data_IF_204947260805
#
_entry.id   IF_204947260805
#
_cell.length_a   1.000
_cell.length_b   1.000
_cell.length_c   1.000
_cell.angle_alpha   90.00
_cell.angle_beta   90.00
_cell.angle_gamma   90.00
#
_symmetry.space_group_name_H-M   'P 1'
#
loop_
_entity.id
_entity.type
_entity.pdbx_description
1 polymer ?
#
# COMPACT_ATOMS: atom_id res chain seq x y z
N UNK A 1 41.40 -11.59 -1.81
CA UNK A 1 39.95 -12.00 -1.59
C UNK A 1 39.07 -10.85 -0.85
N UNK A 2 39.52 -9.56 -1.58
CA UNK A 2 38.34 -8.28 -0.86
C UNK A 2 37.42 -7.91 -1.72
N UNK A 3 37.78 -8.84 -2.84
CA UNK A 3 36.74 -8.17 -4.24
C UNK A 3 35.42 -8.58 -4.09
N UNK A 4 35.02 -9.83 -3.46
CA UNK A 4 33.55 -10.36 -3.01
C UNK A 4 32.98 -9.35 -2.26
N UNK A 5 33.81 -9.10 -1.42
CA UNK A 5 32.90 -8.58 0.02
C UNK A 5 32.38 -6.61 -0.72
N UNK A 6 32.94 -6.18 -1.51
CA UNK A 6 32.76 -4.62 -2.25
C UNK A 6 31.76 -4.98 -2.95
N UNK A 7 31.33 -5.96 -3.74
CA UNK A 7 30.42 -6.31 -4.67
C UNK A 7 29.36 -6.32 -4.14
N UNK A 8 28.94 -7.16 -2.75
CA UNK A 8 28.64 -7.74 -2.07
C UNK A 8 27.76 -6.36 -1.18
N UNK A 9 28.25 -5.39 -0.97
CA UNK A 9 28.24 -4.43 -0.02
C UNK A 9 27.07 -3.47 -0.91
N UNK A 10 28.26 -3.33 -1.98
CA UNK A 10 27.72 -2.39 -3.03
C UNK A 10 26.53 -2.80 -3.39
N UNK A 11 25.86 -4.22 -3.96
CA UNK A 11 24.57 -4.61 -4.43
C UNK A 11 23.67 -4.56 -2.90
N UNK A 12 23.64 -4.77 -2.30
CA UNK A 12 22.72 -4.10 -0.90
C UNK A 12 22.44 -2.70 -1.17
N UNK A 13 23.26 -1.93 -0.83
CA UNK A 13 23.09 -0.42 -1.46
C UNK A 13 22.33 -0.25 -2.31
N UNK A 14 22.80 -0.82 -3.41
CA UNK A 14 21.59 -0.47 -4.63
C UNK A 14 20.03 -1.18 -4.24
N UNK A 15 20.06 -2.22 -3.99
CA UNK A 15 18.68 -2.90 -3.24
C UNK A 15 17.85 -1.95 -2.77
N UNK A 16 18.87 -1.22 -1.50
CA UNK A 16 18.60 -0.84 -0.49
C UNK A 16 17.72 1.09 -1.25
N UNK A 17 18.75 1.36 -2.37
CA UNK A 17 18.52 2.51 -2.71
C UNK A 17 17.13 2.37 -3.70
N UNK A 18 16.69 0.94 -4.53
CA UNK A 18 15.96 0.78 -5.55
C UNK A 18 14.49 0.77 -4.32
N UNK A 19 14.25 -0.07 -3.50
CA UNK A 19 13.45 -0.47 -2.51
C UNK A 19 13.02 0.86 -1.88
N UNK A 20 14.21 2.06 -1.36
CA UNK A 20 13.63 3.63 -0.74
C UNK A 20 12.93 4.27 -1.88
N UNK A 21 13.23 4.39 -2.90
CA UNK A 21 12.83 4.62 -3.99
C UNK A 21 11.65 4.27 -4.53
N UNK A 22 11.37 3.00 -4.56
CA UNK A 22 10.04 2.01 -4.57
C UNK A 22 8.96 2.75 -3.59
N UNK A 23 9.58 2.41 -2.21
CA UNK A 23 8.42 3.02 -1.60
C UNK A 23 8.23 4.10 -1.16
N UNK A 24 8.82 5.41 -1.55
CA UNK A 24 8.19 6.75 -1.72
C UNK A 24 7.32 6.76 -3.00
N UNK A 25 7.40 6.25 -3.89
CA UNK A 25 5.86 6.08 -4.98
C UNK A 25 5.05 5.75 -4.24
N UNK A 26 5.45 4.58 -3.81
CA UNK A 26 3.71 3.57 -3.44
C UNK A 26 3.37 4.66 -1.93
N UNK A 27 3.86 4.84 -1.19
CA UNK A 27 2.97 5.98 0.20
C UNK A 27 2.92 6.72 -0.75
N UNK A 28 3.42 7.97 -1.34
CA UNK A 28 2.48 9.10 -2.03
C UNK A 28 1.43 9.05 -3.06
N UNK A 29 1.57 8.04 -3.51
CA UNK A 29 0.30 6.96 -4.95
C UNK A 29 -1.07 7.03 -3.56
N UNK A 30 -0.61 5.93 -2.43
CA UNK A 30 -1.79 5.46 -1.60
C UNK A 30 -2.32 6.52 -0.79
N UNK A 31 -1.37 7.93 -0.63
CA UNK A 31 -2.19 9.10 0.48
C UNK A 31 -2.45 9.85 -0.73
N UNK A 32 -2.33 9.91 -1.97
CA UNK A 32 -3.45 10.74 -3.07
C UNK A 32 -4.60 10.23 -3.28
N UNK A 33 -4.49 8.92 -2.96
CA UNK A 33 -5.69 7.99 -3.38
C UNK A 33 -6.78 8.15 -2.24
N UNK A 34 -6.10 7.97 -1.17
CA UNK A 34 -6.69 8.46 0.11
C UNK A 34 -7.32 9.83 0.22
N UNK A 35 -6.44 10.67 -0.24
CA UNK A 35 -7.30 12.00 0.09
C UNK A 35 -8.17 12.60 -0.94
N UNK A 36 -8.02 12.05 -2.37
CA UNK A 36 -8.90 11.90 -3.29
C UNK A 36 -10.36 11.58 -2.71
N UNK A 37 -10.18 10.20 -2.23
CA UNK A 37 -11.44 9.65 -1.70
C UNK A 37 -12.07 10.39 -0.88
N UNK A 38 -11.18 10.72 -0.05
CA UNK A 38 -12.20 11.81 0.91
C UNK A 38 -12.91 12.73 0.84
N UNK A 39 -12.14 13.67 -0.40
CA UNK A 39 -12.46 14.84 -0.94
C UNK A 39 -13.93 14.61 -1.87
N UNK A 40 -13.57 13.28 -2.44
CA UNK A 40 -15.07 13.08 -3.86
C UNK A 40 -16.13 12.13 -2.43
N UNK A 41 -15.99 12.15 -1.37
CA UNK A 41 -16.78 11.39 -0.53
C UNK A 41 -17.43 9.87 -1.21
N UNK A 42 -15.73 9.49 -2.05
CA UNK A 42 -16.33 8.19 -2.25
C UNK A 42 -15.82 6.75 -1.57
N UNK A 43 -16.81 5.80 -0.96
CA UNK A 43 -16.91 5.16 0.23
C UNK A 43 -15.96 4.05 -0.37
N UNK A 44 -14.98 3.93 -0.49
CA UNK A 44 -13.34 3.01 -0.25
C UNK A 44 -13.12 2.31 -2.24
N UNK A 45 -14.08 2.89 -3.03
CA UNK A 45 -14.50 2.85 -4.46
C UNK A 45 -12.77 3.16 -5.16
N UNK A 46 -12.73 4.05 -4.71
CA UNK A 46 -11.44 4.62 -5.73
C UNK A 46 -10.21 4.02 -5.44
N UNK A 47 -9.78 3.67 -3.58
CA UNK A 47 -9.20 3.04 -2.88
C UNK A 47 -8.67 1.07 -3.87
N UNK A 48 -10.16 0.68 -3.97
CA UNK A 48 -10.26 -0.48 -4.52
C UNK A 48 -10.19 -0.66 -5.45
N UNK A 49 -10.32 0.45 -6.47
CA UNK A 49 -9.81 0.73 -8.14
C UNK A 49 -8.53 0.58 -7.97
N UNK A 50 -7.82 1.22 -7.59
CA UNK A 50 -6.20 1.27 -7.35
C UNK A 50 -5.75 0.30 -6.95
N UNK A 51 -6.18 -0.37 -5.64
CA UNK A 51 -5.74 -1.90 -5.71
C UNK A 51 -5.47 -2.66 -6.80
N UNK A 52 -7.14 -2.70 -7.90
CA UNK A 52 -6.80 -3.62 -8.94
C UNK A 52 -6.23 -3.22 -10.15
N UNK A 53 -5.70 -2.42 -9.92
CA UNK A 53 -4.60 -1.54 -10.81
C UNK A 53 -3.01 -2.20 -10.56
N UNK A 54 -3.04 -1.78 -9.19
CA UNK A 54 -1.85 -2.58 -8.68
C UNK A 54 -2.01 -4.18 -9.02
N UNK A 55 -3.03 -4.70 -8.45
CA UNK A 55 -2.82 -5.99 -9.34
C UNK A 55 -2.80 -6.72 -10.72
N UNK A 56 -3.17 -5.69 -11.69
CA UNK A 56 -2.87 -5.50 -13.05
C UNK A 56 -1.82 -5.31 -13.36
N UNK A 57 -1.08 -4.06 -13.36
CA UNK A 57 -0.01 -4.29 -12.85
C UNK A 57 1.18 -5.14 -12.91
N UNK A 58 0.86 -5.75 -11.42
CA UNK A 58 1.71 -6.97 -10.85
C UNK A 58 1.51 -8.22 -11.70
N UNK A 59 0.09 -8.27 -12.54
CA UNK A 59 -0.26 -9.48 -13.66
C UNK A 59 0.97 -9.41 -14.91
N UNK A 60 0.84 -7.80 -15.21
CA UNK A 60 1.59 -7.63 -16.30
C UNK A 60 3.45 -7.93 -16.16
N UNK A 61 3.45 -7.06 -15.08
CA UNK A 61 5.04 -7.61 -14.53
C UNK A 61 5.89 -8.79 -14.49
N UNK A 62 4.59 -9.83 -13.67
CA UNK A 62 4.79 -11.12 -13.41
C UNK A 62 5.08 -12.32 -14.97
N UNK A 63 4.42 -11.65 -16.04
CA UNK A 63 4.14 -12.01 -17.21
C UNK A 63 5.46 -11.81 -17.84
N UNK A 64 5.66 -10.08 -18.07
CA UNK A 64 7.01 -9.84 -18.40
C UNK A 64 8.57 -10.29 -17.69
N UNK A 65 8.16 -10.33 -16.58
CA UNK A 65 9.53 -11.52 -15.49
C UNK A 65 9.45 -12.54 -16.13
N UNK A 66 8.35 -13.55 -15.94
CA UNK A 66 8.50 -15.16 -16.35
C UNK A 66 9.42 -14.80 -17.94
N UNK A 67 8.62 -14.36 -18.91
CA UNK A 67 9.29 -14.43 -20.18
C UNK A 67 10.45 -14.08 -20.33
N UNK A 68 10.94 -13.06 -19.69
CA UNK A 68 12.33 -12.39 -19.82
C UNK A 68 13.57 -13.36 -19.23
N UNK A 69 13.08 -13.96 -18.14
CA UNK A 69 13.90 -15.17 -17.43
C UNK A 69 14.22 -16.32 -18.07
N UNK A 70 13.66 -16.77 -19.16
CA UNK A 70 13.91 -17.59 -20.28
C UNK A 70 14.59 -17.40 -21.41
N UNK A 71 14.85 -16.43 -21.73
CA UNK A 71 15.03 -15.68 -22.75
C UNK A 71 16.03 -14.63 -22.89
N UNK A 72 16.47 -13.81 -21.71
CA UNK A 72 16.69 -12.46 -21.68
C UNK A 72 18.14 -12.60 -20.88
N UNK A 73 19.26 -12.10 -21.61
CA UNK A 73 20.43 -12.10 -20.44
C UNK A 73 19.97 -10.80 -19.40
N UNK A 74 20.46 -11.01 -17.88
CA UNK A 74 20.28 -10.17 -16.91
C UNK A 74 20.55 -8.77 -16.96
N UNK A 75 21.82 -8.45 -17.75
CA UNK A 75 21.96 -7.62 -18.10
C UNK A 75 20.94 -6.45 -18.80
N UNK A 76 20.77 -7.25 -20.04
CA UNK A 76 19.34 -6.56 -20.64
C UNK A 76 17.81 -6.54 -20.09
N UNK A 77 17.80 -6.98 -19.06
CA UNK A 77 16.50 -7.39 -18.24
C UNK A 77 16.64 -6.03 -17.38
N UNK A 78 17.39 -6.01 -16.58
CA UNK A 78 17.79 -4.58 -16.13
C UNK A 78 17.86 -3.08 -16.69
N UNK A 79 18.21 -3.49 -17.89
CA UNK A 79 18.41 -2.25 -18.98
C UNK A 79 16.71 -1.60 -19.13
N UNK A 80 16.10 -2.97 -19.69
CA UNK A 80 15.00 -2.64 -19.57
C UNK A 80 14.08 -2.34 -18.36
N UNK A 81 13.79 -2.71 -16.86
CA UNK A 81 13.28 -2.12 -16.11
C UNK A 81 14.15 -1.00 -15.86
N UNK A 82 15.43 -0.22 -16.22
CA UNK A 82 15.42 1.10 -16.38
C UNK A 82 15.29 1.92 -16.68
N UNK A 83 14.92 1.58 -18.35
CA UNK A 83 13.73 2.49 -19.15
C UNK A 83 12.10 2.48 -18.81
N UNK A 84 11.36 1.53 -17.99
CA UNK A 84 10.71 1.41 -17.18
C UNK A 84 10.19 2.86 -16.06
N UNK A 85 11.65 2.90 -15.19
CA UNK A 85 11.58 3.70 -14.00
C UNK A 85 11.59 4.68 -14.81
N UNK A 86 12.47 5.19 -16.00
CA UNK A 86 12.79 6.63 -16.35
C UNK A 86 11.69 6.93 -16.88
N UNK A 87 10.74 6.63 -17.64
CA UNK A 87 9.21 6.67 -18.43
C UNK A 87 8.09 6.83 -17.27
N UNK A 88 8.18 6.44 -16.21
CA UNK A 88 7.48 6.42 -14.93
C UNK A 88 7.83 7.85 -13.81
N UNK A 89 9.40 7.93 -13.92
CA UNK A 89 9.81 9.32 -13.48
C UNK A 89 9.13 10.37 -14.11
N UNK A 90 9.53 10.56 -15.84
CA UNK A 90 8.68 11.73 -16.31
C UNK A 90 8.05 11.70 -16.52
N UNK A 91 6.70 10.55 -16.14
CA UNK A 91 5.41 10.54 -16.06
C UNK A 91 5.26 11.26 -14.68
N UNK A 92 5.79 10.65 -13.41
CA UNK A 92 5.43 11.65 -12.09
C UNK A 92 5.72 13.24 -12.65
N UNK A 93 6.65 13.41 -12.89
CA UNK A 93 7.49 14.96 -13.70
C UNK A 93 6.06 15.83 -14.04
N UNK A 94 5.79 15.28 -14.80
CA UNK A 94 4.84 15.87 -16.35
C UNK A 94 3.12 15.70 -15.11
N UNK A 95 2.85 15.02 -14.36
CA UNK A 95 1.81 14.94 -13.71
C UNK A 95 1.63 16.56 -13.21
N UNK A 96 -0.02 17.04 -13.19
CA UNK A 96 -0.57 18.06 -12.59
C UNK A 96 -0.91 17.96 -11.00
N UNK A 97 -0.47 18.26 -10.43
CA UNK A 97 -1.52 17.88 -9.24
C UNK A 97 -3.14 18.69 -8.69
N UNK A 98 -2.51 19.86 -9.80
CA UNK A 98 -3.59 20.76 -9.89
C UNK A 98 -4.72 20.23 -10.89
N UNK A 99 -5.16 18.84 -11.52
CA UNK A 99 -5.97 17.74 -11.99
C UNK A 99 -6.32 17.58 -11.13
N UNK A 100 -6.33 16.95 -10.20
CA UNK A 100 -6.28 16.29 -8.39
C UNK A 100 -7.83 17.12 -8.20
N UNK A 101 -7.54 18.94 -7.99
CA UNK A 101 -8.09 19.81 -7.28
C UNK A 101 -7.52 19.49 -6.19
N UNK A 102 -6.61 19.20 -5.30
CA UNK A 102 -6.32 19.15 -4.07
C UNK A 102 -5.54 20.66 -3.69
N UNK A 103 -5.49 21.28 -5.05
CA UNK A 103 -5.37 22.70 -4.36
C UNK A 103 -6.42 23.63 -3.90
N UNK A 104 -5.99 24.32 -2.98
CA UNK A 104 -6.77 25.50 -2.68
C UNK A 104 -6.16 26.71 -2.32
N UNK A 105 -6.78 27.51 -3.41
CA UNK A 105 -5.89 29.14 -3.38
C UNK A 105 -5.75 29.83 -2.55
N UNK A 106 -5.71 29.41 -1.46
CA UNK A 106 -5.62 30.20 -0.23
C UNK A 106 -4.25 30.16 0.09
N UNK A 107 -3.09 29.02 -0.35
CA UNK A 107 -1.81 29.28 0.15
C UNK A 107 -0.89 29.82 -0.53
N UNK A 108 -1.06 31.24 -1.41
CA UNK A 108 -0.09 31.67 -1.42
C UNK A 108 -0.13 33.46 -1.27
N UNK A 109 -0.14 33.42 -0.34
CA UNK A 109 0.00 34.55 0.76
C UNK A 109 0.69 34.38 2.12
N UNK A 110 1.19 32.52 2.04
CA UNK A 110 2.07 31.92 3.10
C UNK A 110 3.27 31.28 3.10
N UNK A 111 3.41 31.38 1.61
CA UNK A 111 4.90 30.92 1.27
C UNK A 111 6.25 31.86 1.71
N UNK A 112 5.84 32.86 1.51
CA UNK A 112 7.17 33.92 1.60
C UNK A 112 8.03 33.09 3.58
N UNK A 113 7.23 32.68 4.15
CA UNK A 113 8.22 32.41 5.56
C UNK A 113 8.66 30.50 5.49
N UNK A 114 8.24 30.03 4.15
CA UNK A 114 8.81 28.63 4.32
C UNK A 114 9.73 28.63 3.10
N UNK A 115 9.92 29.26 2.50
CA UNK A 115 10.83 29.28 1.64
C UNK A 115 12.41 29.52 1.85
N UNK A 116 12.75 30.30 3.19
CA UNK A 116 13.71 30.34 3.26
C UNK A 116 14.41 29.49 4.32
N UNK A 117 13.55 28.91 4.83
CA UNK A 117 13.62 27.62 5.74
C UNK A 117 15.00 26.53 5.22
N UNK A 118 13.43 26.21 4.39
CA UNK A 118 14.42 24.97 3.21
C UNK A 118 15.47 25.20 2.16
N UNK A 119 15.33 26.61 1.60
CA UNK A 119 16.87 27.01 1.28
C UNK A 119 18.24 27.16 2.45
N UNK A 120 17.74 27.17 3.37
CA UNK A 120 19.08 26.96 4.16
C UNK A 120 19.72 25.71 4.35
N UNK A 121 18.60 24.79 4.52
CA UNK A 121 18.96 23.26 4.44
C UNK A 121 19.76 22.48 3.59
N UNK A 122 19.37 22.85 2.20
CA UNK A 122 19.85 22.47 0.70
C UNK A 122 21.19 23.48 0.51
N UNK A 123 21.44 24.61 0.48
CA UNK A 123 22.38 25.54 0.41
C UNK A 123 22.75 25.62 -0.95
N UNK A 124 21.53 25.79 -1.50
CA UNK A 124 21.13 25.85 -3.14
C UNK A 124 21.27 27.26 -3.32
N UNK A 125 22.33 28.10 -4.37
CA UNK A 125 22.53 29.54 -4.59
C UNK A 125 20.72 29.37 -5.28
N UNK A 126 20.26 30.70 -4.91
CA UNK A 126 19.43 31.94 -5.40
C UNK A 126 18.89 31.33 -7.56
N UNK A 127 19.99 31.15 -7.99
CA UNK A 127 20.35 30.91 -9.84
C UNK A 127 20.08 29.93 -9.92
N UNK A 128 20.03 28.56 -9.65
CA UNK A 128 19.67 27.50 -9.47
C UNK A 128 18.09 27.26 -9.80
N UNK A 129 17.61 28.06 -8.29
CA UNK A 129 16.19 28.49 -8.62
C UNK A 129 15.26 29.39 -9.53
N UNK A 130 15.73 30.31 -9.88
CA UNK A 130 16.00 30.95 -11.12
C UNK A 130 15.67 30.10 -12.76
N UNK A 131 16.67 29.19 -12.47
CA UNK A 131 16.71 28.36 -13.78
C UNK A 131 15.88 27.32 -13.76
N UNK A 132 15.56 26.46 -12.65
CA UNK A 132 14.13 25.72 -12.48
C UNK A 132 12.81 26.09 -12.77
N UNK A 133 12.53 27.65 -12.64
CA UNK A 133 11.52 28.20 -12.64
C UNK A 133 11.65 29.26 -14.08
N UNK A 134 12.27 29.40 -14.64
CA UNK A 134 12.41 29.98 -16.08
C UNK A 134 12.10 28.50 -16.93
N UNK A 135 12.35 27.16 -16.61
CA UNK A 135 12.19 25.74 -17.26
C UNK A 135 10.29 25.71 -17.07
N UNK A 136 10.05 25.88 -15.81
CA UNK A 136 8.99 25.57 -15.52
C UNK A 136 7.57 26.71 -16.31
N UNK A 137 8.20 28.07 -16.96
CA UNK A 137 7.21 29.00 -17.49
C UNK A 137 6.89 29.11 -18.85
N UNK A 138 8.09 28.00 -19.37
CA UNK A 138 8.34 27.84 -20.83
C UNK A 138 7.49 26.94 -21.68
N UNK A 139 6.28 25.95 -20.54
CA UNK A 139 5.77 24.96 -21.03
C UNK A 139 4.52 25.24 -20.90
N UNK A 140 4.08 26.99 -20.49
CA UNK A 140 2.45 27.29 -20.03
C UNK A 140 1.62 28.35 -21.66
N UNK A 141 2.50 27.73 -22.66
CA UNK A 141 2.01 27.76 -23.55
C UNK A 141 1.00 26.97 -24.52
N UNK A 142 -0.55 27.42 -24.91
CA UNK A 142 -1.02 26.58 -25.84
C UNK A 142 -2.01 25.88 -24.84
N UNK A 143 -3.50 25.82 -24.38
CA UNK A 143 -4.90 26.00 -25.11
C UNK A 143 -5.81 26.95 -24.69
N UNK A 144 -6.11 27.41 -25.64
CA UNK A 144 -6.71 28.52 -25.67
C UNK A 144 -8.29 27.68 -25.87
N UNK A 145 -9.36 27.94 -25.02
CA UNK A 145 -10.35 27.84 -25.35
C UNK A 145 -11.81 28.84 -25.45
N UNK A 146 -11.91 29.59 -26.78
CA UNK A 146 -12.84 30.50 -26.80
C UNK A 146 -13.81 29.73 -26.42
N UNK A 147 -14.75 30.73 -25.34
CA UNK A 147 -16.50 30.58 -25.97
C UNK A 147 -17.51 31.79 -25.32
N UNK A 148 -17.41 33.08 -26.16
CA UNK A 148 -18.89 33.70 -26.43
C UNK A 148 -19.49 34.34 -25.48
N UNK A 149 -19.22 35.50 -25.05
CA UNK A 149 -21.19 36.12 -24.91
C UNK A 149 -21.71 36.06 -24.35
N UNK A 150 -22.12 36.29 -23.15
CA UNK A 150 -23.41 36.70 -22.72
C UNK A 150 -23.25 37.48 -20.88
N UNK A 151 -23.56 38.53 -20.96
CA UNK A 151 -22.92 39.39 -19.56
C UNK A 151 -24.20 39.26 -18.41
N UNK A 152 -23.31 39.80 -17.34
CA UNK A 152 -24.15 40.06 -16.05
C UNK A 152 -23.20 40.92 -15.44
N UNK A 153 -23.52 42.08 -15.34
CA UNK A 153 -22.60 43.23 -14.57
C UNK A 153 -22.67 42.69 -12.71
N UNK A 154 -22.27 42.95 -12.01
CA UNK A 154 -21.84 41.92 -10.53
C UNK A 154 -22.80 43.63 -9.91
N UNK A 155 -24.13 43.40 -9.07
CA UNK A 155 -24.60 44.39 -8.27
C UNK A 155 -23.96 44.14 -6.94
N UNK A 156 -23.34 45.26 -6.90
CA UNK A 156 -22.78 45.72 -5.29
C UNK A 156 -24.41 45.99 -4.18
N UNK A 157 -24.25 44.88 -3.57
CA UNK A 157 -25.13 44.89 -2.34
C UNK A 157 -24.37 45.70 -1.20
N UNK A 158 -24.65 46.48 -0.49
CA UNK A 158 -24.00 47.02 0.47
C UNK A 158 -25.18 46.16 1.36
N UNK A 159 -24.27 45.20 2.47
CA UNK A 159 -25.04 44.98 3.68
C UNK A 159 -24.59 45.62 5.32
N UNK A 160 -25.54 46.19 5.74
CA UNK A 160 -25.09 47.33 6.61
C UNK A 160 -25.17 46.55 8.12
N UNK A 161 -24.53 47.50 9.46
CA UNK A 161 -24.66 46.78 10.79
C UNK A 161 -25.45 46.70 11.24
N UNK A 162 -25.66 45.52 12.05
CA UNK A 162 -26.26 45.44 13.26
C UNK A 162 -26.00 44.35 13.70
N UNK A 163 -25.53 44.32 15.33
CA UNK A 163 -25.31 43.75 16.53
C UNK A 163 -26.59 42.62 16.84
N UNK A 164 -25.65 41.64 17.54
CA UNK A 164 -25.88 41.12 18.78
C UNK A 164 -27.05 39.69 18.38
N UNK A 165 -26.89 38.39 18.34
CA UNK A 165 -27.11 37.53 19.38
C UNK A 165 -26.03 36.42 19.16
N UNK A 166 -25.53 35.97 20.38
CA UNK A 166 -24.63 34.58 20.44
C UNK A 166 -25.30 33.06 20.05
N UNK A 167 -24.72 32.31 19.38
CA UNK A 167 -24.55 31.05 19.42
C UNK A 167 -23.85 30.61 19.19
N UNK A 168 -23.00 29.53 19.73
CA UNK A 168 -22.09 28.52 20.25
C UNK A 168 -21.73 28.19 18.84
N UNK A 169 -20.68 28.57 17.82
CA UNK A 169 -20.25 28.09 16.55
C UNK A 169 -19.03 27.54 16.76
N UNK A 170 -19.02 26.50 16.78
CA UNK A 170 -17.57 25.11 16.71
C UNK A 170 -16.67 25.90 15.99
N UNK A 171 -15.66 26.33 16.55
CA UNK A 171 -14.59 27.23 15.66
C UNK A 171 -13.95 26.45 14.82
N UNK A 172 -14.18 26.72 13.53
CA UNK A 172 -13.33 25.69 12.29
C UNK A 172 -11.64 26.43 12.81
N UNK A 173 -10.77 25.65 13.11
CA UNK A 173 -9.38 25.75 13.54
C UNK A 173 -8.90 26.01 12.29
N UNK A 174 -8.08 27.30 11.84
CA UNK A 174 -7.28 27.36 11.17
C UNK A 174 -6.24 26.59 11.09
N UNK A 175 -5.83 25.82 10.47
CA UNK A 175 -5.05 24.65 10.50
C UNK A 175 -3.49 25.02 10.28
N UNK A 176 -2.92 26.19 11.23
CA UNK A 176 -0.95 26.21 11.38
C UNK A 176 -0.19 25.31 11.03
N UNK A 177 0.41 25.74 10.05
CA UNK A 177 1.23 24.26 9.79
C UNK A 177 2.38 24.42 10.80
N UNK A 178 2.02 23.68 11.68
CA UNK A 178 3.30 23.08 12.80
C UNK A 178 4.38 22.67 11.92
N UNK A 179 5.85 22.91 12.50
CA UNK A 179 6.85 21.89 11.72
C UNK A 179 6.87 21.11 11.86
N UNK A 180 7.53 19.80 10.79
CA UNK A 180 7.60 18.44 11.07
C UNK A 180 7.69 17.38 12.07
N UNK A 181 8.03 18.49 13.52
CA UNK A 181 8.05 17.86 14.88
C UNK A 181 6.40 17.99 15.22
N UNK A 182 6.11 18.96 14.97
CA UNK A 182 4.53 18.80 15.20
C UNK A 182 3.18 17.81 14.74
N UNK A 183 3.70 17.95 13.28
CA UNK A 183 2.97 17.19 12.45
C UNK A 183 3.43 15.19 13.25
N UNK A 184 4.56 15.20 13.32
CA UNK A 184 4.84 13.46 14.29
C UNK A 184 4.13 13.72 15.65
N UNK A 185 4.31 14.48 16.17
CA UNK A 185 3.37 14.78 17.73
C UNK A 185 1.84 14.40 17.39
N UNK A 186 1.25 14.94 16.47
CA UNK A 186 -0.05 14.94 16.04
C UNK A 186 -0.47 13.24 15.40
N UNK A 187 0.52 12.92 14.73
CA UNK A 187 0.31 11.33 14.38
C UNK A 187 0.69 10.26 15.21
N UNK A 188 1.50 10.68 16.32
CA UNK A 188 1.72 9.77 16.94
C UNK A 188 0.17 9.77 18.09
N UNK A 189 -0.21 11.02 18.72
CA UNK A 189 -1.97 11.22 18.95
C UNK A 189 -2.12 10.38 18.52
N UNK A 190 -2.73 10.57 17.09
CA UNK A 190 -3.75 9.87 16.26
C UNK A 190 -3.61 8.41 16.43
N UNK A 191 -2.34 8.04 16.67
CA UNK A 191 -2.43 6.48 16.43
C UNK A 191 -2.61 6.01 17.39
N UNK A 192 -2.68 6.75 18.67
CA UNK A 192 -3.06 6.20 20.09
C UNK A 192 -4.29 6.35 20.06
N UNK A 193 -5.27 6.85 19.78
CA UNK A 193 -6.29 6.78 19.50
C UNK A 193 -7.20 5.65 19.30
N UNK A 194 -7.88 4.90 20.54
CA UNK A 194 -8.57 3.88 20.92
C UNK A 194 -8.93 2.98 19.49
N UNK A 195 -9.55 3.73 18.74
CA UNK A 195 -10.01 3.29 17.76
C UNK A 195 -9.45 3.13 16.22
N UNK A 196 -8.30 3.82 16.45
CA UNK A 196 -6.81 3.86 15.60
C UNK A 196 -6.38 2.37 15.73
N UNK A 197 -6.01 2.51 16.89
CA UNK A 197 -4.69 1.83 17.44
C UNK A 197 -4.83 0.04 17.97
N UNK A 198 -6.36 0.16 17.95
CA UNK A 198 -6.63 -1.36 18.07
C UNK A 198 -6.54 -2.13 16.53
N UNK A 199 -7.28 -1.67 15.73
CA UNK A 199 -7.53 -2.72 14.44
C UNK A 199 -5.63 -2.42 13.87
N UNK A 200 -5.38 -1.57 13.73
CA UNK A 200 -3.97 -1.49 13.87
C UNK A 200 -2.41 -2.41 14.14
N UNK A 201 -2.94 -1.96 15.73
CA UNK A 201 -2.12 -3.65 16.40
C UNK A 201 -2.26 -4.86 15.81
N UNK A 202 -3.76 -5.46 15.86
CA UNK A 202 -4.37 -6.34 14.96
C UNK A 202 -3.73 -6.87 13.81
N UNK A 203 -3.91 -5.86 13.02
CA UNK A 203 -3.04 -6.27 11.70
C UNK A 203 -1.74 -6.43 11.47
N UNK A 204 -0.87 -5.60 12.63
CA UNK A 204 0.58 -5.93 12.82
C UNK A 204 0.80 -6.91 12.98
N UNK A 205 0.24 -7.76 14.39
CA UNK A 205 0.16 -8.79 14.67
C UNK A 205 0.36 -9.91 13.85
N UNK A 206 -1.38 -9.64 12.93
CA UNK A 206 -1.58 -10.86 11.96
C UNK A 206 -0.45 -11.04 11.22
N UNK A 207 0.56 -10.02 10.57
CA UNK A 207 1.73 -10.55 9.90
C UNK A 207 2.98 -10.85 11.13
N UNK A 208 3.35 -10.19 11.77
CA UNK A 208 4.69 -10.44 12.77
C UNK A 208 4.74 -11.83 13.04
N UNK A 209 3.27 -12.42 14.11
CA UNK A 209 3.17 -13.33 14.00
C UNK A 209 3.62 -14.53 13.27
N UNK A 210 3.31 -14.28 12.18
CA UNK A 210 3.26 -15.76 10.96
C UNK A 210 4.63 -16.29 11.08
N UNK A 211 5.32 -16.80 10.82
CA UNK A 211 6.65 -17.44 11.02
C UNK A 211 6.97 -17.24 9.77
N UNK A 212 7.66 -16.85 8.16
CA UNK A 212 7.35 -17.14 7.06
C UNK A 212 8.79 -18.00 6.48
N UNK A 213 7.72 -19.54 5.71
CA UNK A 213 8.32 -20.31 5.50
C UNK A 213 9.03 -19.80 3.55
N UNK A 214 8.38 -19.41 3.74
CA UNK A 214 8.58 -18.63 2.20
C UNK A 214 9.71 -18.95 1.01
N UNK A 215 11.30 -18.11 1.23
CA UNK A 215 12.08 -18.64 1.26
C UNK A 215 12.81 -20.68 1.22
N UNK A 216 12.53 -20.88 2.47
CA UNK A 216 12.69 -22.54 2.45
C UNK A 216 11.84 -23.14 1.70
N UNK A 217 10.57 -22.65 1.52
CA UNK A 217 9.80 -23.93 0.36
C UNK A 217 10.02 -23.71 -1.18
N UNK A 218 10.20 -22.27 -1.07
CA UNK A 218 11.27 -21.79 -2.40
C UNK A 218 12.44 -22.60 -3.06
N UNK A 219 13.44 -22.96 -2.14
CA UNK A 219 14.70 -23.73 -2.18
C UNK A 219 14.41 -24.90 -2.46
N UNK A 220 13.39 -25.35 -1.39
CA UNK A 220 13.26 -26.94 -1.20
C UNK A 220 12.27 -26.79 -2.98
N UNK A 221 10.89 -26.02 -3.70
CA UNK A 221 11.00 -26.23 -4.62
C UNK A 221 11.74 -26.13 -6.14
N UNK A 222 12.92 -25.53 -5.75
CA UNK A 222 13.74 -25.07 -6.85
C UNK A 222 15.17 -26.37 -7.07
N UNK A 223 15.82 -26.50 -5.82
CA UNK A 223 17.01 -27.28 -5.89
C UNK A 223 16.33 -28.92 -5.28
N UNK A 224 15.58 -28.92 -4.22
CA UNK A 224 15.22 -30.48 -4.02
C UNK A 224 14.66 -31.19 -4.96
N UNK A 225 12.88 -30.69 -5.66
CA UNK A 225 11.86 -31.20 -6.65
C UNK A 225 12.32 -30.80 -7.86
N UNK A 226 13.08 -29.66 -8.12
CA UNK A 226 13.86 -29.56 -9.38
C UNK A 226 12.36 -28.43 -10.21
N UNK A 227 11.65 -28.12 -9.63
CA UNK A 227 10.69 -27.60 -10.20
C UNK A 227 11.21 -26.24 -11.42
N UNK A 228 10.61 -26.29 -12.57
CA UNK A 228 11.02 -24.80 -13.27
C UNK A 228 11.09 -23.38 -12.76
N UNK A 229 12.15 -22.69 -12.73
CA UNK A 229 11.97 -21.14 -12.17
C UNK A 229 10.27 -20.54 -12.55
N UNK A 230 10.34 -20.65 -13.88
CA UNK A 230 9.20 -20.33 -14.63
C UNK A 230 7.75 -20.51 -14.04
N UNK A 231 7.88 -21.89 -13.48
CA UNK A 231 6.22 -22.04 -12.85
C UNK A 231 6.23 -21.68 -11.53
N UNK A 232 7.53 -20.78 -10.67
CA UNK A 232 7.38 -19.96 -9.87
C UNK A 232 6.73 -18.67 -10.04
N UNK A 233 7.33 -18.59 -11.21
CA UNK A 233 7.03 -16.84 -11.72
C UNK A 233 5.24 -17.24 -12.41
N UNK A 234 4.91 -18.35 -13.11
CA UNK A 234 3.52 -18.46 -13.89
C UNK A 234 2.62 -18.36 -11.83
N UNK A 235 2.87 -19.01 -11.12
CA UNK A 235 2.53 -19.11 -9.29
C UNK A 235 2.31 -17.78 -8.89
N UNK A 236 3.16 -16.79 -9.19
CA UNK A 236 3.24 -15.48 -8.61
C UNK A 236 1.69 -14.61 -9.74
N UNK A 237 2.30 -15.10 -10.86
CA UNK A 237 0.92 -14.35 -11.50
C UNK A 237 -0.09 -14.46 -11.29
N UNK A 238 -0.57 -16.01 -11.10
CA UNK A 238 -1.89 -17.00 -10.85
C UNK A 238 -2.48 -16.20 -9.19
N UNK A 239 -1.17 -15.75 -8.32
CA UNK A 239 -1.62 -14.63 -7.49
C UNK A 239 -2.05 -13.41 -7.37
N UNK A 240 -1.40 -13.25 -8.53
CA UNK A 240 -1.55 -11.17 -8.69
C UNK A 240 -3.14 -11.35 -9.48
N UNK A 241 -3.48 -12.82 -10.47
CA UNK A 241 -4.87 -12.50 -10.93
C UNK A 241 -5.79 -12.57 -9.38
N UNK A 242 -5.62 -13.39 -9.02
CA UNK A 242 -6.84 -13.57 -7.73
C UNK A 242 -6.72 -12.70 -6.78
N UNK A 243 -5.57 -12.21 -6.57
CA UNK A 243 -5.42 -10.09 -5.71
C UNK A 243 -6.66 -9.22 -6.89
N UNK A 244 -6.41 -9.21 -8.13
CA UNK A 244 -7.16 -8.52 -8.86
C UNK A 244 -8.78 -9.11 -8.58
N UNK A 245 -8.86 -10.05 -8.99
CA UNK A 245 -10.21 -10.76 -8.70
C UNK A 245 -10.63 -10.39 -6.92
N UNK A 246 -10.03 -10.67 -6.18
CA UNK A 246 -10.21 -10.56 -4.50
C UNK A 246 -10.24 -8.34 -4.80
N UNK A 247 -10.11 -7.38 -4.99
CA UNK A 247 -10.45 -6.66 -5.01
C UNK A 247 -11.75 -6.25 -5.80
N UNK A 248 -12.08 -7.01 -7.04
CA UNK A 248 -13.10 -6.72 -7.45
C UNK A 248 -14.17 -7.17 -6.99
N UNK A 249 -14.20 -8.11 -6.07
CA UNK A 249 -15.11 -9.20 -5.05
C UNK A 249 -15.13 -8.50 -3.90
N UNK A 250 -14.66 -7.57 -3.36
CA UNK A 250 -14.79 -7.08 -1.92
C UNK A 250 -15.40 -5.28 -2.82
N UNK A 251 -15.23 -4.94 -4.16
CA UNK A 251 -15.49 -3.53 -4.27
C UNK A 251 -17.74 -4.13 -4.67
N UNK A 252 -17.78 -5.28 -4.60
CA UNK A 252 -18.75 -5.73 -5.32
C UNK A 252 -19.78 -6.48 -4.30
N UNK A 253 -19.15 -7.04 -3.18
CA UNK A 253 -19.71 -8.27 -2.11
C UNK A 253 -19.51 -7.86 -0.51
N UNK A 254 -17.86 -8.03 -0.85
CA UNK A 254 -17.47 -8.29 0.46
C UNK A 254 -17.42 -7.02 1.54
N UNK A 255 -17.66 -5.50 0.97
CA UNK A 255 -18.07 -4.41 1.04
C UNK A 255 -18.81 -4.00 2.50
N UNK A 256 -19.84 -4.97 2.45
CA UNK A 256 -21.20 -4.88 2.86
C UNK A 256 -20.73 -5.96 3.86
N UNK A 257 -19.66 -6.71 4.42
CA UNK A 257 -20.08 -7.56 5.25
C UNK A 257 -19.38 -6.55 6.32
N UNK A 258 -19.33 -7.32 7.59
CA UNK A 258 -18.46 -6.45 8.85
C UNK A 258 -17.42 -7.34 9.14
N UNK A 259 -16.44 -6.16 9.29
CA UNK A 259 -15.12 -6.11 9.30
C UNK A 259 -14.50 -7.31 9.70
N UNK A 260 -14.92 -7.45 10.98
CA UNK A 260 -14.10 -8.77 11.80
C UNK A 260 -14.71 -10.25 11.17
N UNK A 261 -15.75 -10.23 10.50
CA UNK A 261 -16.23 -11.62 9.75
C UNK A 261 -15.20 -12.04 8.60
N UNK A 262 -15.14 -10.53 7.51
CA UNK A 262 -14.34 -10.64 6.42
C UNK A 262 -12.53 -10.89 6.70
N UNK A 263 -12.60 -10.30 7.94
CA UNK A 263 -10.98 -10.71 8.18
C UNK A 263 -10.46 -12.44 8.93
N UNK A 264 -11.79 -12.91 9.67
CA UNK A 264 -12.34 -14.13 9.98
C UNK A 264 -11.88 -14.99 9.01
N UNK A 265 -12.78 -14.64 7.78
CA UNK A 265 -12.50 -15.67 6.33
C UNK A 265 -11.50 -15.34 5.69
N UNK A 266 -10.60 -14.32 5.33
CA UNK A 266 -9.50 -13.76 4.88
C UNK A 266 -7.98 -14.89 5.89
N UNK A 267 -8.36 -15.00 7.14
CA UNK A 267 -7.34 -16.13 7.91
C UNK A 267 -7.80 -17.23 7.98
N UNK A 268 -8.98 -17.78 7.86
CA UNK A 268 -8.95 -18.68 7.51
C UNK A 268 -8.57 -19.38 6.57
N UNK A 269 -9.21 -18.61 5.20
CA UNK A 269 -8.42 -19.07 3.85
C UNK A 269 -6.80 -19.23 3.61
N UNK A 270 -6.52 -17.95 4.36
CA UNK A 270 -4.46 -18.08 4.35
C UNK A 270 -4.45 -19.56 5.32
N UNK A 271 -4.60 -19.78 6.31
CA UNK A 271 -4.30 -21.02 6.85
C UNK A 271 -5.13 -22.21 6.39
N UNK A 272 -5.66 -22.32 5.57
CA UNK A 272 -6.14 -23.54 4.49
C UNK A 272 -5.37 -23.79 3.24
N UNK A 273 -4.95 -22.53 3.26
CA UNK A 273 -3.80 -22.35 1.19
C UNK A 273 -2.76 -22.96 2.07
N UNK A 274 -2.07 -22.40 3.54
CA UNK A 274 -0.93 -22.97 3.68
C UNK A 274 -0.75 -24.29 4.22
N UNK A 275 -1.39 -24.62 5.07
CA UNK A 275 -1.70 -26.07 4.87
C UNK A 275 -1.62 -27.19 3.73
N UNK A 276 -2.40 -26.62 2.56
CA UNK A 276 -2.11 -27.09 1.38
C UNK A 276 -0.63 -27.41 0.75
N UNK A 277 0.04 -26.66 1.46
CA UNK A 277 1.76 -26.93 0.81
C UNK A 277 2.08 -28.49 1.55
N UNK A 278 1.87 -28.95 2.64
CA UNK A 278 2.05 -30.07 3.45
C UNK A 278 1.81 -31.46 2.12
N UNK A 279 0.70 -31.39 1.49
CA UNK A 279 1.00 -32.01 0.35
C UNK A 279 1.66 -32.44 -0.98
N UNK A 280 1.91 -30.90 -1.07
CA UNK A 280 3.46 -30.84 -1.64
C UNK A 280 4.83 -31.47 -0.94
N UNK A 281 5.02 -30.88 0.33
CA UNK A 281 6.07 -31.61 0.99
C UNK A 281 5.93 -32.88 1.22
N UNK A 282 5.20 -33.81 1.59
CA UNK A 282 4.81 -34.85 1.75
C UNK A 282 5.01 -36.33 0.73
N UNK A 283 4.84 -35.29 -0.58
CA UNK A 283 5.42 -35.92 -1.65
C UNK A 283 3.43 -36.81 -2.10
N UNK A 284 2.34 -36.63 -1.64
CA UNK A 284 1.08 -37.04 -1.37
C UNK A 284 0.35 -36.52 -2.49
N UNK A 285 0.84 -35.41 -3.40
CA UNK A 285 0.63 -35.59 -4.82
C UNK A 285 0.86 -36.43 -5.60
N UNK A 286 2.45 -37.16 -5.87
CA UNK A 286 2.27 -37.84 -6.49
C UNK A 286 1.39 -39.40 -6.14
N UNK A 287 1.01 -39.43 -5.06
CA UNK A 287 0.63 -40.76 -4.73
C UNK A 287 -1.14 -40.57 -5.12
N UNK A 288 -1.66 -38.94 -5.72
CA UNK A 288 -2.95 -37.89 -5.80
C UNK A 288 -2.30 -38.10 -7.47
N UNK A 289 -1.32 -38.44 -8.24
CA UNK A 289 -1.35 -38.49 -9.68
C UNK A 289 -0.98 -37.28 -10.20
N UNK A 290 -1.01 -36.16 -9.70
CA UNK A 290 -0.39 -34.84 -9.34
C UNK A 290 0.93 -34.52 -9.61
N UNK A 291 1.28 -33.94 -10.98
CA UNK A 291 2.76 -33.23 -11.13
C UNK A 291 2.98 -32.25 -9.87
N UNK A 292 4.53 -32.29 -9.48
CA UNK A 292 4.43 -30.99 -8.82
C UNK A 292 4.49 -29.75 -9.32
N UNK A 293 4.70 -29.51 -10.49
CA UNK A 293 4.35 -28.03 -10.99
C UNK A 293 2.81 -27.88 -11.02
N UNK A 294 1.68 -28.60 -11.36
CA UNK A 294 0.83 -28.48 -10.95
C UNK A 294 0.45 -27.78 -9.56
N UNK A 295 0.96 -28.46 -8.91
CA UNK A 295 0.43 -28.38 -7.21
C UNK A 295 0.90 -26.74 -6.87
N UNK A 296 2.24 -26.55 -7.06
CA UNK A 296 2.72 -25.59 -7.05
C UNK A 296 1.98 -24.12 -7.24
N UNK A 297 1.37 -24.48 -8.65
CA UNK A 297 0.50 -23.44 -9.62
C UNK A 297 -0.87 -23.28 -8.58
N UNK A 298 -1.44 -24.00 -7.69
CA UNK A 298 -2.94 -24.16 -7.02
C UNK A 298 -2.79 -23.46 -5.68
N UNK A 299 -3.39 -24.20 -4.49
CA UNK A 299 -3.46 -22.62 -3.21
C UNK A 299 -2.24 -22.39 -2.41
N UNK A 300 -0.83 -23.10 -2.89
CA UNK A 300 0.46 -21.92 -2.59
C UNK A 300 0.42 -20.74 -3.39
N UNK A 301 -0.31 -20.94 -4.59
CA UNK A 301 -0.27 -19.51 -5.53
C UNK A 301 -0.70 -17.98 -4.93
N UNK A 302 -1.65 -18.43 -4.12
CA UNK A 302 -2.74 -17.48 -3.50
C UNK A 302 -2.10 -17.13 -1.66
N UNK A 303 -1.31 -17.27 -1.68
CA UNK A 303 -0.57 -17.23 0.13
C UNK A 303 -0.09 -15.70 0.50
N UNK A 304 0.73 -15.08 -1.29
CA UNK A 304 1.02 -14.21 -0.46
C UNK A 304 0.00 -12.76 -1.27
N UNK A 305 -1.02 -13.51 -2.37
CA UNK A 305 -1.98 -12.47 -2.70
C UNK A 305 -3.38 -12.70 -2.05
N UNK A 306 -3.39 -13.53 -0.78
CA UNK A 306 -4.38 -13.37 0.38
C UNK A 306 -3.87 -12.18 1.45
N UNK A 307 -2.38 -12.40 1.50
CA UNK A 307 -1.95 -11.52 2.46
C UNK A 307 -1.89 -9.96 1.95
N UNK A 308 -1.34 -9.44 0.73
CA UNK A 308 -1.81 -8.31 0.14
C UNK A 308 -3.36 -7.57 -0.13
N UNK A 309 -4.02 -8.70 -0.13
CA UNK A 309 -5.36 -8.48 -0.24
C UNK A 309 -6.08 -8.16 1.26
N UNK A 310 -5.36 -8.15 2.42
CA UNK A 310 -5.75 -7.99 3.43
C UNK A 310 -5.07 -6.47 3.75
N UNK A 311 -4.61 -6.18 3.43
CA UNK A 311 -4.35 -4.69 3.59
C UNK A 311 -5.09 -3.51 2.96
N UNK A 312 -5.85 -3.62 1.62
CA UNK A 312 -6.94 -3.14 1.27
C UNK A 312 -8.31 -2.52 2.25
N UNK A 313 -9.12 -3.80 2.78
CA UNK A 313 -10.05 -3.68 4.24
C UNK A 313 -9.58 -2.41 4.91
N UNK A 314 -8.14 -2.63 5.45
CA UNK A 314 -7.42 -1.72 6.52
C UNK A 314 -7.40 -0.22 6.04
N UNK A 315 -6.56 -0.50 4.76
CA UNK A 315 -6.12 1.16 4.42
C UNK A 315 -7.52 1.75 4.20
N UNK A 316 -8.49 1.35 3.82
CA UNK A 316 -9.53 1.47 3.81
C UNK A 316 -10.14 2.24 5.13
N UNK A 317 -10.37 1.93 5.73
CA UNK A 317 -10.88 1.51 7.23
C UNK A 317 -9.98 2.85 7.45
N UNK A 318 -8.74 2.55 7.75
CA UNK A 318 -8.35 4.34 8.19
C UNK A 318 -7.95 5.05 7.82
N UNK A 319 -8.25 5.22 6.16
CA UNK A 319 -8.66 6.61 5.57
C UNK A 319 -9.97 7.04 5.92
N UNK A 320 -10.81 5.86 6.28
CA UNK A 320 -12.10 6.88 7.06
C UNK A 320 -11.98 7.37 8.28
N UNK A 321 -11.13 6.75 9.35
CA UNK A 321 -10.80 6.99 10.42
C UNK A 321 -10.49 8.21 10.89
N UNK A 322 -9.63 8.75 9.95
CA UNK A 322 -8.61 9.93 9.46
C UNK A 322 -9.41 11.00 9.46
N UNK A 323 -9.13 12.12 10.64
CA UNK A 323 -9.57 13.73 9.81
C UNK A 323 -8.94 14.06 8.58
N UNK A 324 -9.26 15.04 8.11
CA UNK A 324 -9.09 15.10 7.01
C UNK A 324 -7.93 16.11 7.19
N UNK A 325 -6.78 15.50 5.78
CA UNK A 325 -5.82 16.09 5.78
C UNK A 325 -4.34 15.88 6.85
N UNK A 326 -4.68 14.50 7.00
CA UNK A 326 -3.60 13.63 7.91
C UNK A 326 -4.02 11.93 7.68
N UNK A 327 -4.28 11.55 6.26
CA UNK A 327 -4.77 10.36 5.74
C UNK A 327 -3.71 10.07 5.47
N UNK A 328 -2.43 10.87 4.44
CA UNK A 328 -1.27 10.65 4.26
C UNK A 328 -0.39 10.18 4.52
N UNK A 329 -0.37 10.31 5.94
CA UNK A 329 1.02 10.58 6.95
C UNK A 329 0.52 8.89 8.08
N UNK A 330 -0.70 8.90 8.06
CA UNK A 330 -1.61 7.65 8.69
C UNK A 330 -1.00 6.92 7.98
N UNK A 331 -1.40 6.28 6.94
CA UNK A 331 -1.03 5.69 5.47
C UNK A 331 0.12 5.41 5.67
N UNK A 332 1.45 5.95 5.60
CA UNK A 332 2.36 5.61 5.65
C UNK A 332 3.15 5.20 6.67
N UNK A 333 2.61 5.45 7.81
CA UNK A 333 2.79 4.77 9.09
C UNK A 333 2.48 3.63 8.90
N UNK A 334 1.01 3.55 8.40
CA UNK A 334 0.02 1.97 8.44
C UNK A 334 1.29 0.82 7.73
N UNK A 335 1.65 1.28 6.37
CA UNK A 335 2.62 0.92 5.22
C UNK A 335 4.02 0.18 6.16
N UNK A 336 4.51 1.13 6.73
CA UNK A 336 5.70 1.22 7.59
C UNK A 336 5.86 0.00 8.65
N UNK A 337 4.62 0.01 9.21
CA UNK A 337 4.68 -0.79 10.35
C UNK A 337 4.19 -2.41 9.75
N UNK A 338 3.79 -2.04 8.32
CA UNK A 338 3.73 -3.51 7.87
C UNK A 338 4.97 -4.07 7.53
N UNK A 339 6.09 -3.29 7.08
CA UNK A 339 7.28 -3.37 6.24
C UNK A 339 7.85 -4.10 7.86
N UNK A 340 7.80 -3.34 9.33
CA UNK A 340 8.38 -3.50 10.22
C UNK A 340 7.85 -5.30 10.65
N UNK A 341 6.40 -5.64 10.55
CA UNK A 341 6.22 -6.79 10.86
C UNK A 341 6.57 -8.22 9.61
N UNK A 342 6.72 -7.54 8.49
CA UNK A 342 7.21 -8.62 7.36
C UNK A 342 8.59 -9.09 7.93
N UNK A 343 9.62 -8.00 8.15
CA UNK A 343 10.75 -8.10 8.66
C UNK A 343 11.01 -9.09 9.74
N UNK A 344 10.09 -9.18 11.19
CA UNK A 344 10.20 -9.49 12.06
C UNK A 344 9.42 -10.93 11.71
N UNK A 345 8.42 -11.40 11.08
CA UNK A 345 7.70 -12.60 10.92
C UNK A 345 8.84 -13.56 9.90
N UNK A 346 10.05 -12.27 8.90
CA UNK A 346 10.91 -12.96 8.39
C UNK A 346 11.81 -13.99 9.32
N UNK A 347 12.57 -13.27 10.13
CA UNK A 347 13.43 -13.44 11.01
C UNK A 347 12.83 -15.14 12.04
N UNK A 348 11.43 -15.11 12.20
CA UNK A 348 11.06 -15.62 12.62
C UNK A 348 10.94 -16.85 11.94
N UNK A 349 10.32 -16.97 11.17
CA UNK A 349 11.19 -17.84 9.84
C UNK A 349 12.30 -18.69 9.81
N UNK A 350 12.97 -17.75 9.80
CA UNK A 350 14.45 -18.18 10.01
C UNK A 350 15.00 -18.94 11.42
N UNK A 351 14.03 -18.44 12.54
CA UNK A 351 14.42 -19.14 13.86
C UNK A 351 13.44 -20.35 13.83
N UNK A 352 12.30 -20.06 13.34
CA UNK A 352 11.99 -21.44 13.62
C UNK A 352 12.56 -22.68 12.55
N UNK A 353 13.15 -22.74 11.50
CA UNK A 353 14.46 -23.23 10.21
C UNK A 353 15.19 -24.12 11.16
N UNK A 354 15.78 -22.79 11.44
CA UNK A 354 17.25 -23.03 12.66
C UNK A 354 16.73 -24.35 14.15
N UNK A 355 15.64 -23.83 14.65
CA UNK A 355 15.35 -24.65 15.78
C UNK A 355 14.72 -26.03 15.19
N UNK A 356 13.71 -26.40 14.20
CA UNK A 356 13.66 -27.51 13.93
C UNK A 356 14.96 -27.82 12.90
N UNK A 357 15.92 -27.47 13.12
CA UNK A 357 17.03 -27.98 12.48
C UNK A 357 17.08 -28.50 11.06
N UNK A 358 16.27 -27.53 10.09
CA UNK A 358 16.01 -27.79 8.71
C UNK A 358 17.32 -27.41 7.69
N UNK A 359 17.73 -28.04 6.74
CA UNK A 359 19.09 -27.50 6.52
C UNK A 359 18.61 -28.06 4.73
N UNK A 360 19.55 -27.30 3.85
CA UNK A 360 19.71 -27.69 2.67
C UNK A 360 19.97 -29.14 1.77
N UNK A 361 20.05 -30.22 2.98
CA UNK A 361 19.95 -31.35 2.87
C UNK A 361 18.73 -32.63 3.61
N UNK A 362 18.62 -31.99 4.65
CA UNK A 362 17.14 -32.64 5.51
C UNK A 362 16.70 -31.38 5.57
N UNK A 363 15.13 -31.56 4.92
CA UNK A 363 14.17 -31.66 4.71
C UNK A 363 12.79 -32.28 5.79
N UNK A 364 13.30 -33.03 6.33
CA UNK A 364 12.25 -34.11 7.20
C UNK A 364 11.29 -33.49 7.70
N UNK A 365 11.93 -32.25 8.42
CA UNK A 365 10.68 -31.54 9.68
C UNK A 365 10.03 -30.64 8.72
N UNK A 366 10.24 -30.17 7.51
CA UNK A 366 9.48 -28.79 6.91
C UNK A 366 7.90 -29.36 7.08
N UNK A 367 7.88 -30.47 6.94
CA UNK A 367 5.84 -30.36 7.36
C UNK A 367 5.55 -29.99 8.74
N UNK A 368 6.43 -29.91 9.60
CA UNK A 368 6.28 -29.79 10.64
C UNK A 368 6.19 -28.06 10.80
N UNK A 369 7.35 -27.74 10.23
CA UNK A 369 7.61 -26.15 10.21
C UNK A 369 6.16 -25.10 9.54
N UNK A 370 5.45 -25.81 8.35
CA UNK A 370 4.10 -25.40 7.55
C UNK A 370 3.65 -25.70 8.60
N UNK A 371 3.01 -26.52 9.04
CA UNK A 371 2.22 -26.92 10.16
C UNK A 371 1.80 -25.54 11.80
N UNK A 372 3.23 -25.26 11.62
CA UNK A 372 3.48 -23.99 12.84
C UNK A 372 3.29 -22.96 12.74
N UNK A 373 3.62 -22.82 11.30
CA UNK A 373 3.39 -21.52 10.43
C UNK A 373 1.83 -21.32 10.31
N UNK A 374 0.56 -22.32 9.53
CA UNK A 374 -0.18 -22.23 9.66
C UNK A 374 -1.34 -22.28 10.96
N UNK A 375 -1.13 -23.02 12.03
CA UNK A 375 -1.70 -22.42 13.07
C UNK A 375 -0.87 -20.99 13.76
N UNK A 376 -0.12 -20.76 13.56
CA UNK A 376 0.30 -18.97 13.73
C UNK A 376 -0.34 -17.96 12.83
N UNK A 377 -0.89 -18.27 11.93
CA UNK A 377 -1.98 -17.45 10.49
C UNK A 377 -3.35 -17.52 11.44
N UNK A 378 -3.14 -18.52 12.44
CA UNK A 378 -4.87 -18.34 13.30
C UNK A 378 -4.75 -17.72 14.39
N UNK A 379 -3.40 -17.31 15.32
CA UNK A 379 -3.28 -16.80 16.32
C UNK A 379 -4.11 -15.30 16.28
N UNK A 380 -3.89 -14.35 15.27
CA UNK A 380 -4.47 -13.16 15.15
C UNK A 380 -6.18 -13.25 15.54
N UNK A 381 -6.61 -14.20 15.26
CA UNK A 381 -8.58 -14.96 15.46
C UNK A 381 -8.62 -14.69 16.72
N UNK A 382 -7.73 -15.01 17.88
CA UNK A 382 -8.15 -14.94 19.17
C UNK A 382 -8.47 -14.02 19.96
N UNK A 383 -8.20 -13.10 19.07
CA UNK A 383 -8.35 -11.30 19.69
C UNK A 383 -8.66 -10.01 18.75
N UNK A 384 -9.32 -10.99 17.90
CA UNK A 384 -10.24 -10.33 16.38
C UNK A 384 -11.25 -9.37 17.04
N UNK A 385 -11.96 -9.58 18.88
CA UNK A 385 -13.03 -9.14 19.57
C UNK A 385 -12.35 -7.26 19.43
N UNK A 386 -11.16 -7.41 19.63
CA UNK A 386 -10.61 -5.80 19.63
C UNK A 386 -11.36 -4.91 18.40
N UNK A 387 -11.09 -5.31 17.55
CA UNK A 387 -11.49 -4.30 16.17
C UNK A 387 -12.38 -3.78 16.49
N UNK A 388 -12.81 -2.75 16.27
CA UNK A 388 -14.34 -2.27 16.14
C UNK A 388 -15.16 -2.56 15.36
N UNK A 389 -16.05 -3.19 16.25
CA UNK A 389 -17.20 -3.72 15.12
C UNK A 389 -17.83 -2.73 13.68
N UNK A 390 -17.49 -1.99 12.63
CA UNK A 390 -17.66 -0.94 11.90
C UNK A 390 -19.14 -0.68 12.56
N UNK A 391 -19.48 0.65 12.45
CA UNK A 391 -20.83 0.98 12.74
C UNK A 391 -21.38 0.98 11.91
N UNK A 392 -22.97 0.37 11.42
CA UNK A 392 -23.36 1.05 10.62
C UNK A 392 -23.20 1.83 10.43
N UNK A 393 -22.67 2.57 9.30
CA UNK A 393 -23.12 3.99 8.61
C UNK A 393 -25.03 4.16 9.01
N UNK A 394 -25.21 4.72 10.03
CA UNK A 394 -26.74 5.12 10.50
C UNK A 394 -26.84 6.35 9.22
N UNK A 395 -28.02 5.91 8.04
CA UNK A 395 -28.33 7.05 7.29
C UNK A 395 -29.07 7.73 7.81
N UNK A 396 -28.47 8.64 9.20
CA UNK A 396 -29.26 9.29 10.05
C UNK A 396 -29.13 10.87 10.13
N UNK A 397 -28.41 11.29 9.22
CA UNK A 397 -27.96 13.23 8.89
C UNK A 397 -28.39 13.15 7.63
N UNK A 398 -29.16 12.41 6.78
CA UNK A 398 -29.27 12.97 5.99
C UNK A 398 -31.01 12.89 5.60
N UNK A 399 -31.86 13.11 6.77
CA UNK A 399 -33.40 13.23 6.42
C UNK A 399 -33.96 14.09 7.13
N UNK A 400 -33.49 14.92 7.78
CA UNK A 400 -34.17 16.00 8.79
C UNK A 400 -33.25 17.86 8.30
N UNK A 401 -32.55 18.05 7.19
CA UNK A 401 -32.14 19.30 6.23
C UNK A 401 -33.09 18.95 4.68
N UNK A 402 -33.89 18.64 4.77
CA UNK A 402 -34.37 18.23 3.35
C UNK A 402 -35.92 18.90 3.64
N UNK A 403 -36.00 19.18 4.91
CA UNK A 403 -37.91 19.46 5.13
C UNK A 403 -38.18 20.70 5.47
N UNK A 404 -36.91 21.90 5.20
CA UNK A 404 -37.08 23.52 5.40
C UNK A 404 -35.93 23.84 4.31
N UNK A 405 -36.93 23.93 2.75
CA UNK A 405 -36.71 25.02 2.31
C UNK A 405 -37.62 24.87 0.65
#
# INVERSE_FOLDING_TARGET
>A
MPEHGASIVLVTVLLALSNLGASLAEVVNDALVAECAKKKKTTGELQSFAWFSTAAGGVLGSLIATLALSRVEYRNIFGIFGTIVLFHIGKSIAFNEGALGLWSPHLLNGTAGTQDQFSSELGLNTEIWASIKSHAHESQGMYTLERSENGYKPAVLKVENSDHLAVDGFSEKVHHRGGMKQQLVDLVWLLQQREIMYPLSWFVASYAMIPTLALTVFFYQTEHLKVDPAVIGIARLIGQLGLMGGSVLYSRYLKNIPMRKLLTYVQVLLFTCMLFDIILVKRLNILIGIPDSVMVLGMSAYVDAINQFKVLPFAILLGQLCPAGKEGALLAAFMSMQCLATIVSGYLGVSLTSALHISAHDFSKLPLGIVIQAFAALIPLFWISFIPAGHKISSSHQTEECKEF
#
